data_IF_539797067131
#
_entry.id   IF_539797067131
#
_cell.length_a   1.000
_cell.length_b   1.000
_cell.length_c   1.000
_cell.angle_alpha   90.00
_cell.angle_beta   90.00
_cell.angle_gamma   90.00
#
_symmetry.space_group_name_H-M   'P 1'
#
loop_
_entity.id
_entity.type
_entity.pdbx_description
1 polymer ?
#
# COMPACT_ATOMS: atom_id res chain seq x y z
N UNK A 1 1.00 30.33 8.63
CA UNK A 1 1.83 29.39 6.81
C UNK A 1 2.53 28.98 7.89
N UNK A 2 3.62 29.28 8.29
CA UNK A 2 4.73 28.74 8.60
C UNK A 2 4.71 27.11 10.43
N UNK A 3 3.59 27.48 10.95
CA UNK A 3 3.05 26.37 11.41
C UNK A 3 2.53 25.37 11.24
N UNK A 4 1.65 25.77 10.25
CA UNK A 4 1.01 24.29 9.08
C UNK A 4 2.01 23.76 8.52
N UNK A 5 2.80 24.20 8.15
CA UNK A 5 4.34 23.97 7.65
C UNK A 5 4.85 23.05 7.94
N UNK A 6 5.47 22.79 9.51
CA UNK A 6 5.90 22.25 10.00
C UNK A 6 5.53 21.11 10.50
N UNK A 7 4.16 21.26 10.98
CA UNK A 7 3.07 20.49 11.44
C UNK A 7 3.13 19.47 10.18
N UNK A 8 2.84 19.62 9.02
CA UNK A 8 2.48 18.72 7.99
C UNK A 8 3.88 17.96 6.85
N UNK A 9 4.98 18.80 7.76
CA UNK A 9 6.19 18.26 7.23
C UNK A 9 6.74 17.32 8.53
N UNK A 10 6.26 17.06 9.95
CA UNK A 10 6.38 16.32 11.26
C UNK A 10 5.46 15.03 10.47
N UNK A 11 4.49 15.21 10.51
CA UNK A 11 3.47 14.08 9.88
C UNK A 11 3.80 13.27 8.91
N UNK A 12 4.34 14.06 7.85
CA UNK A 12 5.17 12.96 6.99
C UNK A 12 6.28 12.46 7.21
N UNK A 13 7.52 12.73 7.79
CA UNK A 13 8.20 12.63 8.46
C UNK A 13 8.25 11.15 9.08
N UNK A 14 6.95 11.70 10.43
CA UNK A 14 6.71 10.40 10.90
C UNK A 14 6.10 9.07 10.22
N UNK A 15 5.64 9.28 9.15
CA UNK A 15 4.99 8.24 8.10
C UNK A 15 6.02 7.67 7.16
N UNK A 16 6.87 8.61 7.07
CA UNK A 16 8.02 7.77 6.26
C UNK A 16 9.20 7.25 6.86
N UNK A 17 8.77 7.81 8.37
CA UNK A 17 9.58 6.60 9.28
C UNK A 17 9.14 5.48 9.92
N UNK A 18 8.16 5.55 9.84
CA UNK A 18 7.29 4.44 10.51
C UNK A 18 7.49 3.36 8.94
N UNK A 19 7.10 4.05 7.33
CA UNK A 19 6.90 3.34 6.06
C UNK A 19 8.87 2.50 6.04
N UNK A 20 9.89 3.19 6.37
CA UNK A 20 11.07 2.68 5.79
C UNK A 20 11.64 1.46 7.07
N UNK A 21 10.99 1.15 8.44
CA UNK A 21 10.97 0.07 8.52
C UNK A 21 10.55 -0.95 8.90
N UNK A 22 9.58 -1.09 7.30
CA UNK A 22 8.14 -2.29 7.13
C UNK A 22 8.53 -2.28 5.45
N UNK A 23 9.23 -1.71 4.30
CA UNK A 23 9.41 -2.11 3.18
C UNK A 23 10.92 -3.05 3.23
N UNK A 24 10.65 -4.01 2.29
CA UNK A 24 11.89 -5.30 2.61
C UNK A 24 12.00 -4.95 0.94
N UNK A 25 11.51 -4.57 0.40
CA UNK A 25 11.36 -4.59 -1.45
C UNK A 25 10.37 -3.90 -1.81
N UNK A 26 10.95 -3.09 -3.25
CA UNK A 26 9.80 -2.78 -3.95
C UNK A 26 10.17 -2.50 -5.45
N UNK A 27 10.21 -2.66 -6.32
CA UNK A 27 10.08 -2.58 -8.13
C UNK A 27 9.78 -0.72 -8.11
N UNK A 28 10.60 -0.03 -8.93
CA UNK A 28 10.92 1.04 -9.05
C UNK A 28 9.89 1.30 -10.27
N UNK A 29 8.89 2.47 -9.75
CA UNK A 29 7.91 2.93 -11.11
C UNK A 29 8.33 3.99 -11.55
N UNK A 30 8.82 4.55 -10.42
CA UNK A 30 8.80 6.37 -10.84
C UNK A 30 10.00 6.84 -11.68
N UNK A 31 11.40 5.82 -11.69
CA UNK A 31 12.49 6.05 -12.41
C UNK A 31 12.30 5.83 -14.05
N UNK A 32 11.52 6.68 -14.54
CA UNK A 32 11.01 6.33 -15.96
C UNK A 32 12.50 7.27 -16.95
N UNK A 33 12.90 8.52 -16.70
CA UNK A 33 13.94 9.49 -17.02
C UNK A 33 15.27 9.33 -17.16
N UNK A 34 15.84 8.11 -16.49
CA UNK A 34 17.26 8.23 -16.53
C UNK A 34 17.69 7.91 -18.27
N UNK A 35 18.42 9.23 -18.50
CA UNK A 35 19.23 8.79 -19.76
C UNK A 35 19.64 7.05 -20.26
N UNK A 36 19.89 6.53 -19.36
CA UNK A 36 20.98 5.28 -19.42
C UNK A 36 19.41 4.10 -19.46
N UNK A 37 18.95 3.66 -20.41
CA UNK A 37 17.66 2.17 -20.02
C UNK A 37 18.08 1.19 -19.41
N UNK A 38 19.63 0.98 -18.96
CA UNK A 38 20.31 -0.04 -18.09
C UNK A 38 19.67 0.26 -16.79
N UNK A 39 19.63 1.51 -16.28
CA UNK A 39 19.44 1.84 -15.27
C UNK A 39 18.17 1.69 -14.73
N UNK A 40 16.79 1.68 -15.86
CA UNK A 40 15.54 1.67 -15.56
C UNK A 40 15.13 -0.08 -15.02
N UNK A 41 14.01 -0.16 -14.61
CA UNK A 41 13.31 -1.42 -14.35
C UNK A 41 14.33 -1.84 -12.88
N UNK A 42 14.23 -1.16 -11.98
CA UNK A 42 15.60 -1.51 -11.04
C UNK A 42 14.26 -1.92 -9.79
N UNK A 43 14.92 -3.56 -9.15
CA UNK A 43 13.82 -3.71 -8.07
C UNK A 43 14.82 -3.24 -6.46
N UNK A 44 14.87 -2.92 -5.67
CA UNK A 44 15.74 -2.61 -4.53
C UNK A 44 14.96 -3.68 -3.17
N UNK A 45 15.74 -3.82 -2.19
CA UNK A 45 15.60 -4.82 -1.56
C UNK A 45 16.22 -3.54 0.09
N UNK A 46 15.64 -3.48 1.25
CA UNK A 46 15.92 -2.96 2.54
C UNK A 46 16.80 -3.89 3.38
N UNK A 47 17.97 -4.02 2.55
CA UNK A 47 18.41 -5.29 3.64
C UNK A 47 18.48 -5.28 4.91
N UNK A 48 18.77 -4.22 5.71
CA UNK A 48 18.46 -3.77 7.45
C UNK A 48 17.04 -5.00 7.48
N UNK A 49 16.38 -4.78 7.02
CA UNK A 49 14.78 -4.76 7.31
C UNK A 49 14.41 -6.55 7.32
N UNK A 50 15.14 -6.85 6.18
CA UNK A 50 14.60 -7.74 5.86
C UNK A 50 15.68 -9.21 6.41
N UNK A 51 16.54 -8.66 7.02
CA UNK A 51 17.75 -9.02 8.16
C UNK A 51 16.44 -9.40 9.59
N UNK A 52 16.18 -8.03 9.64
CA UNK A 52 15.32 -7.76 11.30
C UNK A 52 14.36 -9.35 11.18
N UNK A 53 13.23 -9.36 10.18
CA UNK A 53 12.67 -10.22 9.58
C UNK A 53 13.32 -11.84 9.41
N UNK A 54 13.91 -11.67 8.97
CA UNK A 54 15.03 -13.20 9.31
C UNK A 54 15.57 -13.58 10.55
N UNK A 55 15.49 -13.02 11.05
CA UNK A 55 15.87 -13.19 12.79
C UNK A 55 15.01 -13.07 13.85
N UNK A 56 13.95 -12.41 13.64
CA UNK A 56 12.69 -12.20 14.30
C UNK A 56 11.83 -13.51 14.65
N UNK A 57 11.35 -14.13 13.22
CA UNK A 57 10.77 -15.10 12.77
C UNK A 57 11.37 -16.43 12.65
N UNK A 58 13.01 -16.65 12.66
CA UNK A 58 13.89 -17.64 12.31
C UNK A 58 13.45 -18.25 10.68
N UNK A 59 13.58 -17.12 9.94
CA UNK A 59 13.37 -17.59 8.66
C UNK A 59 14.52 -18.14 8.12
N UNK A 60 14.70 -19.14 7.07
CA UNK A 60 16.11 -19.49 6.62
C UNK A 60 16.29 -18.55 5.06
N UNK A 61 17.52 -17.60 5.91
CA UNK A 61 17.37 -16.70 5.04
C UNK A 61 18.04 -16.56 3.52
N UNK A 62 18.40 -17.85 2.63
CA UNK A 62 18.25 -18.15 1.37
C UNK A 62 17.09 -18.19 0.99
N UNK A 63 15.67 -19.25 1.09
CA UNK A 63 14.84 -19.20 0.69
C UNK A 63 13.97 -17.99 1.29
N UNK A 64 14.31 -17.63 2.32
CA UNK A 64 13.30 -15.92 2.36
C UNK A 64 13.28 -15.01 1.55
N UNK A 65 15.23 -15.16 0.98
CA UNK A 65 15.62 -13.62 0.34
C UNK A 65 14.77 -14.06 -1.24
N UNK A 66 14.89 -15.82 -1.84
CA UNK A 66 14.63 -16.24 -2.87
C UNK A 66 12.76 -15.96 -2.87
N UNK A 67 12.11 -16.15 -1.86
CA UNK A 67 10.96 -15.71 -1.89
C UNK A 67 10.24 -14.70 -2.38
N UNK A 68 11.21 -13.48 -1.49
CA UNK A 68 10.75 -12.21 -1.32
C UNK A 68 11.55 -11.73 -3.06
N UNK A 69 12.55 -12.27 -3.82
CA UNK A 69 12.83 -11.74 -4.78
C UNK A 69 11.67 -12.04 -5.71
N UNK A 70 10.88 -13.00 -5.47
CA UNK A 70 10.22 -13.79 -6.73
C UNK A 70 9.00 -12.54 -6.59
N UNK A 71 8.59 -12.46 -5.41
CA UNK A 71 7.82 -11.61 -5.12
C UNK A 71 7.88 -10.05 -5.88
N UNK A 72 9.44 -9.38 -5.60
CA UNK A 72 9.54 -7.75 -6.53
C UNK A 72 9.44 -8.38 -7.90
N UNK A 73 10.21 -9.75 -8.33
CA UNK A 73 10.24 -9.23 -9.69
C UNK A 73 8.77 -9.97 -10.45
N UNK A 74 7.78 -10.45 -9.76
CA UNK A 74 6.09 -10.67 -10.77
C UNK A 74 5.55 -9.41 -10.39
N UNK A 75 5.91 -8.52 -9.53
CA UNK A 75 5.64 -6.71 -10.11
C UNK A 75 6.34 -6.24 -10.80
N UNK A 76 7.65 -6.35 -11.16
CA UNK A 76 7.80 -5.97 -12.25
C UNK A 76 7.65 -6.42 -13.40
N UNK A 77 7.31 -7.73 -13.58
CA UNK A 77 6.91 -9.08 -14.79
C UNK A 77 5.29 -8.17 -14.90
N UNK A 78 4.58 -7.83 -13.96
CA UNK A 78 3.43 -7.29 -14.23
C UNK A 78 3.18 -5.66 -15.15
N UNK A 79 4.01 -5.13 -14.69
CA UNK A 79 4.26 -3.89 -15.15
C UNK A 79 5.18 -3.52 -16.55
N UNK A 80 6.43 -4.81 -16.38
CA UNK A 80 6.68 -4.59 -18.12
C UNK A 80 6.16 -5.69 -18.76
N UNK A 81 5.28 -6.53 -18.66
CA UNK A 81 4.81 -7.79 -19.89
C UNK A 81 3.44 -6.61 -19.92
N UNK A 82 2.20 -5.66 -18.80
CA UNK A 82 1.42 -4.96 -19.37
C UNK A 82 1.28 -3.73 -19.93
N UNK A 83 1.73 -3.72 -21.32
CA UNK A 83 2.32 -1.84 -21.84
C UNK A 83 1.28 -0.61 -21.32
N UNK A 84 -0.03 -0.61 -21.00
CA UNK A 84 -1.18 0.27 -19.99
C UNK A 84 -1.11 0.28 -18.82
N UNK A 85 -0.47 -0.79 -17.76
CA UNK A 85 -0.85 -0.65 -16.34
C UNK A 85 0.18 0.23 -15.68
N UNK A 86 1.60 0.72 -16.25
CA UNK A 86 2.38 1.77 -15.57
C UNK A 86 1.46 2.86 -15.90
N UNK A 87 1.29 3.49 -16.93
CA UNK A 87 1.05 4.81 -17.37
C UNK A 87 -0.53 4.99 -16.75
N UNK A 88 -1.63 4.23 -16.81
CA UNK A 88 -2.76 3.91 -15.75
C UNK A 88 -2.40 4.26 -14.88
N UNK A 89 -1.58 3.16 -13.99
CA UNK A 89 -1.42 3.64 -12.56
C UNK A 89 -0.76 4.52 -11.90
N UNK A 90 0.13 5.24 -12.99
CA UNK A 90 0.69 6.64 -12.54
C UNK A 90 -0.18 7.79 -12.92
N UNK A 91 -1.23 7.59 -13.41
CA UNK A 91 -2.29 8.64 -14.35
C UNK A 91 -3.14 8.73 -13.11
N UNK A 92 -3.55 7.58 -12.27
CA UNK A 92 -4.36 7.59 -10.83
C UNK A 92 -3.98 8.14 -9.50
N UNK A 93 -2.41 7.87 -9.87
CA UNK A 93 -1.40 8.48 -8.49
C UNK A 93 -1.33 9.98 -8.75
N UNK A 94 -1.43 10.66 -9.85
CA UNK A 94 -1.42 12.25 -10.15
C UNK A 94 -2.56 12.64 -10.28
N UNK A 95 -3.68 12.11 -10.60
CA UNK A 95 -4.68 12.68 -10.09
C UNK A 95 -5.70 12.24 -8.75
N UNK A 96 -4.71 11.61 -7.85
CA UNK A 96 -4.90 11.98 -6.32
C UNK A 96 -3.76 12.52 -5.69
N UNK A 97 -2.77 13.09 -6.13
CA UNK A 97 -2.03 14.20 -5.73
C UNK A 97 -2.37 15.30 -6.14
N UNK A 98 -3.04 15.86 -7.58
CA UNK A 98 -3.84 16.96 -7.88
C UNK A 98 -4.82 17.46 -7.19
N UNK A 99 -5.51 16.45 -6.55
CA UNK A 99 -6.60 16.69 -5.50
C UNK A 99 -6.08 17.25 -3.83
N UNK A 100 -5.38 17.18 -3.67
CA UNK A 100 -4.78 17.51 -2.18
C UNK A 100 -5.01 18.81 -1.93
N UNK A 101 -5.03 19.89 -2.62
CA UNK A 101 -4.97 21.01 -2.31
C UNK A 101 -6.80 21.76 -1.65
N UNK A 102 -6.81 21.71 -0.26
CA UNK A 102 -7.75 21.77 0.55
C UNK A 102 -8.58 22.85 0.25
N UNK A 103 -9.22 22.73 0.20
CA UNK A 103 -10.31 23.77 -0.28
C UNK A 103 -10.90 24.08 0.65
N UNK A 104 -10.84 25.63 1.20
CA UNK A 104 -11.24 26.26 2.92
C UNK A 104 -12.59 25.29 3.14
N UNK A 105 -14.05 25.57 1.96
CA UNK A 105 -14.97 25.13 2.08
C UNK A 105 -15.17 23.76 2.28
N UNK A 106 -14.46 22.83 1.74
CA UNK A 106 -14.45 21.76 1.90
C UNK A 106 -14.17 21.22 3.55
N UNK A 107 -12.90 21.78 4.19
CA UNK A 107 -12.61 21.63 5.75
C UNK A 107 -14.09 22.23 6.59
N UNK A 108 -14.70 23.39 6.22
CA UNK A 108 -15.77 23.60 7.03
C UNK A 108 -16.31 22.96 6.87
N UNK A 109 -17.02 22.08 5.58
CA UNK A 109 -18.18 20.88 5.65
C UNK A 109 -17.48 20.11 6.51
N UNK A 110 -16.35 19.58 6.38
CA UNK A 110 -16.10 18.39 7.19
C UNK A 110 -16.09 19.02 8.53
N UNK A 111 -15.74 19.99 9.26
CA UNK A 111 -15.96 20.35 11.02
C UNK A 111 -17.25 20.37 10.87
N UNK A 112 -18.31 20.90 10.30
CA UNK A 112 -19.82 20.85 10.07
C UNK A 112 -20.30 19.36 10.91
N UNK A 113 -19.92 18.18 9.84
CA UNK A 113 -20.48 16.86 9.52
C UNK A 113 -19.65 16.31 10.83
N UNK A 114 -18.46 16.78 11.77
CA UNK A 114 -18.07 16.30 12.85
C UNK A 114 -18.50 16.59 13.98
N UNK A 115 -19.30 18.20 13.90
CA UNK A 115 -20.38 18.57 14.84
C UNK A 115 -21.77 17.97 14.78
N UNK A 116 -22.03 17.76 13.75
CA UNK A 116 -23.57 16.96 13.91
C UNK A 116 -23.24 15.30 13.57
N UNK A 117 -22.43 14.60 13.30
CA UNK A 117 -22.28 13.64 14.19
C UNK A 117 -21.81 13.28 15.50
N UNK A 118 -21.16 14.28 16.27
CA UNK A 118 -21.32 14.10 17.60
C UNK A 118 -22.12 14.28 18.64
N UNK A 119 -23.10 15.12 17.77
CA UNK A 119 -24.50 15.57 18.14
C UNK A 119 -25.85 14.36 18.58
N UNK A 120 -25.63 13.56 17.21
CA UNK A 120 -26.54 12.58 16.72
C UNK A 120 -25.99 11.41 17.09
N UNK A 121 -24.68 11.37 17.60
CA UNK A 121 -24.56 10.05 18.10
C UNK A 121 -24.02 9.12 16.99
N UNK A 122 -23.88 9.36 15.48
CA UNK A 122 -23.35 8.67 14.78
C UNK A 122 -21.62 8.28 14.76
N UNK A 123 -21.51 7.11 13.88
CA UNK A 123 -20.05 7.06 14.66
C UNK A 123 -19.78 7.15 13.06
N UNK A 124 -19.19 8.76 13.23
CA UNK A 124 -17.92 9.20 12.49
C UNK A 124 -16.81 7.95 11.30
N UNK A 125 -16.39 6.44 12.05
CA UNK A 125 -15.79 5.71 11.65
C UNK A 125 -16.62 4.31 10.88
N UNK A 126 -17.86 4.54 10.63
CA UNK A 126 -18.79 3.38 10.34
C UNK A 126 -18.76 3.56 8.80
N UNK A 127 -18.46 4.56 8.22
CA UNK A 127 -18.94 5.16 6.58
C UNK A 127 -17.56 5.27 5.95
N UNK A 128 -16.44 5.11 6.02
CA UNK A 128 -15.05 4.74 6.03
C UNK A 128 -13.98 6.25 6.30
N UNK A 129 -14.45 6.56 7.74
CA UNK A 129 -13.95 7.29 8.63
C UNK A 129 -13.17 8.77 8.45
N UNK A 130 -12.41 9.35 8.74
CA UNK A 130 -11.96 10.60 8.76
C UNK A 130 -11.92 11.63 7.38
N UNK A 131 -10.78 10.58 6.22
CA UNK A 131 -10.43 10.62 5.33
C UNK A 131 -12.30 10.92 4.10
N UNK A 132 -13.35 10.10 4.54
CA UNK A 132 -14.71 10.31 3.59
C UNK A 132 -14.97 11.95 3.95
N UNK A 133 -14.53 12.59 4.75
CA UNK A 133 -15.31 13.82 5.48
C UNK A 133 -14.06 15.09 4.32
N UNK A 134 -12.92 14.47 3.78
CA UNK A 134 -11.97 15.62 3.51
C UNK A 134 -11.80 14.94 1.61
N UNK A 135 -12.43 13.83 1.33
CA UNK A 135 -12.34 13.59 -0.22
C UNK A 135 -13.78 14.14 -0.70
N UNK A 136 -13.61 14.57 -1.99
CA UNK A 136 -14.99 14.58 -2.80
C UNK A 136 -15.28 12.83 -3.29
N UNK A 137 -16.57 13.14 -4.06
CA UNK A 137 -17.06 11.52 -4.55
C UNK A 137 -15.80 11.15 -5.75
N UNK A 138 -15.17 12.21 -6.16
CA UNK A 138 -14.38 11.79 -7.83
C UNK A 138 -13.00 11.19 -7.27
N UNK A 139 -12.49 11.87 -5.88
CA UNK A 139 -11.10 11.38 -5.12
C UNK A 139 -11.48 9.87 -4.72
N UNK A 140 -12.56 9.79 -4.30
CA UNK A 140 -13.13 8.47 -3.62
C UNK A 140 -12.87 7.43 -4.83
N UNK A 141 -13.48 7.92 -5.55
CA UNK A 141 -13.35 6.79 -6.65
C UNK A 141 -12.21 6.96 -7.30
N UNK A 142 -11.58 7.54 -7.25
CA UNK A 142 -9.85 7.49 -7.93
C UNK A 142 -9.39 6.11 -7.03
N UNK A 143 -9.41 6.57 -5.35
CA UNK A 143 -9.13 6.05 -4.77
C UNK A 143 -9.13 4.59 -4.35
N UNK A 144 -10.90 4.13 -4.57
CA UNK A 144 -11.37 2.81 -4.83
C UNK A 144 -10.68 2.04 -6.08
N UNK A 145 -10.20 2.57 -7.41
CA UNK A 145 -9.48 2.27 -8.72
C UNK A 145 -8.17 1.71 -8.32
N UNK A 146 -7.54 3.05 -7.13
CA UNK A 146 -6.31 2.50 -6.83
C UNK A 146 -6.26 1.21 -6.30
N UNK A 147 -7.31 1.06 -5.31
CA UNK A 147 -7.01 -0.08 -4.48
C UNK A 147 -7.54 -1.07 -5.11
N UNK A 148 -8.27 -0.80 -6.00
CA UNK A 148 -8.84 -2.21 -6.86
C UNK A 148 -7.79 -3.08 -7.53
N UNK A 149 -6.60 -2.03 -8.21
CA UNK A 149 -6.04 -2.44 -9.23
C UNK A 149 -4.61 -3.17 -8.12
N UNK A 150 -4.27 -2.11 -6.91
CA UNK A 150 -3.24 -2.93 -6.08
C UNK A 150 -3.96 -4.37 -5.23
N UNK A 151 -5.01 -4.23 -5.49
CA UNK A 151 -5.31 -5.90 -4.67
C UNK A 151 -5.46 -7.09 -5.72
N UNK A 152 -5.40 -6.34 -6.88
CA UNK A 152 -5.53 -7.46 -8.41
C UNK A 152 -3.98 -7.79 -8.47
N UNK A 153 -3.04 -6.55 -8.57
CA UNK A 153 -1.81 -6.72 -8.58
C UNK A 153 -1.08 -7.92 -7.31
N UNK A 154 -1.42 -7.27 -6.49
CA UNK A 154 -0.90 -8.53 -5.08
C UNK A 154 -1.61 -9.99 -5.38
N UNK A 155 -2.89 -9.93 -5.05
CA UNK A 155 -3.74 -10.95 -6.13
C UNK A 155 -3.08 -12.27 -6.78
N UNK A 156 -2.35 -11.45 -8.33
CA UNK A 156 -1.79 -12.27 -9.33
C UNK A 156 -0.29 -12.33 -8.65
N UNK A 157 0.01 -11.49 -8.12
CA UNK A 157 1.55 -11.13 -7.64
C UNK A 157 1.41 -13.29 -6.94
N UNK A 158 0.12 -12.78 -5.71
CA UNK A 158 0.84 -14.29 -4.53
C UNK A 158 0.61 -15.22 -5.49
N UNK A 159 -0.89 -15.71 -6.24
CA UNK A 159 -0.67 -17.20 -7.16
C UNK A 159 0.55 -17.37 -8.03
N UNK A 160 0.77 -15.90 -8.90
CA UNK A 160 1.92 -16.24 -9.61
C UNK A 160 3.53 -16.90 -9.21
N UNK A 161 3.45 -16.05 -7.68
CA UNK A 161 4.70 -16.64 -7.18
C UNK A 161 4.44 -18.06 -6.41
N UNK A 162 3.64 -18.20 -6.28
CA UNK A 162 3.68 -19.68 -5.50
C UNK A 162 3.68 -20.63 -6.37
N UNK A 163 3.08 -20.47 -7.32
CA UNK A 163 3.36 -21.42 -8.97
C UNK A 163 4.82 -21.08 -9.36
N UNK A 164 5.07 -20.54 -9.58
CA UNK A 164 6.60 -20.20 -9.85
C UNK A 164 7.92 -20.47 -9.20
N UNK A 165 7.47 -20.79 -7.76
CA UNK A 165 8.27 -21.05 -6.44
C UNK A 165 7.83 -22.88 -6.07
N UNK A 166 7.16 -23.04 -6.97
CA UNK A 166 6.78 -24.51 -6.06
C UNK A 166 7.86 -25.52 -6.77
N UNK A 167 8.40 -26.05 -5.45
CA UNK A 167 9.64 -26.91 -5.67
C UNK A 167 10.88 -26.00 -5.13
N UNK A 168 10.89 -24.89 -5.38
CA UNK A 168 12.20 -24.05 -5.32
C UNK A 168 12.60 -23.37 -3.73
N UNK A 169 10.37 -23.28 -3.10
CA UNK A 169 10.79 -22.41 -1.72
C UNK A 169 10.24 -23.76 -0.76
N UNK A 170 10.91 -24.37 -0.34
CA UNK A 170 9.96 -24.92 0.58
C UNK A 170 8.94 -24.34 2.16
N UNK A 171 9.71 -23.45 2.35
CA UNK A 171 9.00 -22.46 3.47
C UNK A 171 7.87 -21.69 2.51
N UNK A 172 7.10 -21.64 1.43
CA UNK A 172 6.40 -20.27 1.02
C UNK A 172 5.71 -20.15 1.77
N UNK A 173 4.52 -21.27 2.03
CA UNK A 173 3.29 -21.24 2.89
C UNK A 173 3.52 -20.21 4.58
N UNK A 174 4.73 -20.46 4.71
CA UNK A 174 5.44 -19.93 6.64
C UNK A 174 5.24 -18.76 6.60
N UNK A 175 6.09 -18.04 5.11
CA UNK A 175 6.43 -17.03 4.56
C UNK A 175 4.83 -16.56 4.75
N UNK A 176 4.57 -16.76 3.73
CA UNK A 176 2.78 -16.18 2.80
C UNK A 176 1.82 -15.99 4.01
N UNK A 177 2.02 -17.16 5.49
CA UNK A 177 1.17 -17.26 6.07
C UNK A 177 1.45 -15.95 7.66
N UNK A 178 2.56 -15.84 7.63
CA UNK A 178 3.20 -14.98 8.56
C UNK A 178 3.46 -13.40 8.43
N UNK A 179 3.11 -13.24 6.69
CA UNK A 179 3.17 -11.90 6.35
C UNK A 179 1.63 -11.85 6.09
N UNK A 180 0.35 -12.80 5.86
CA UNK A 180 -0.71 -12.62 5.99
C UNK A 180 -1.32 -12.03 7.45
N UNK A 181 -0.24 -12.73 8.32
CA UNK A 181 -0.88 -12.77 9.71
C UNK A 181 -0.03 -11.08 10.38
N UNK A 182 1.10 -10.71 10.16
CA UNK A 182 1.32 -9.23 9.95
C UNK A 182 0.58 -8.26 9.55
N UNK A 183 -0.47 -8.39 8.35
CA UNK A 183 -0.97 -7.63 8.02
C UNK A 183 -2.32 -7.19 8.86
N UNK A 184 -2.86 -8.29 9.19
CA UNK A 184 -3.63 -8.48 9.76
C UNK A 184 -3.46 -8.41 11.32
N UNK A 185 -2.59 -7.97 11.97
CA UNK A 185 -1.82 -7.55 13.31
C UNK A 185 -1.51 -6.42 13.74
N UNK A 186 -1.84 -5.27 12.50
CA UNK A 186 -1.29 -3.85 12.80
C UNK A 186 -2.64 -3.57 13.98
N UNK A 187 -1.80 -3.63 15.49
CA UNK A 187 -2.59 -3.12 16.65
C UNK A 187 -1.78 -1.70 17.08
N UNK A 188 -2.96 -0.95 17.78
CA UNK A 188 -2.79 0.52 18.15
C UNK A 188 -2.33 1.02 16.95
N UNK A 189 -1.82 1.97 17.06
CA UNK A 189 -0.98 3.09 16.25
C UNK A 189 -1.19 3.09 14.56
N UNK A 190 -1.02 1.66 14.56
CA UNK A 190 -0.96 1.36 13.11
C UNK A 190 -2.84 1.27 12.50
N UNK A 191 -3.48 0.94 13.65
CA UNK A 191 -4.91 0.63 13.53
C UNK A 191 -5.40 2.12 13.38
N UNK A 192 -5.01 3.17 14.66
CA UNK A 192 -5.69 4.21 14.28
C UNK A 192 -5.44 4.94 12.91
N UNK A 193 -3.94 4.45 12.46
CA UNK A 193 -3.80 5.45 11.42
C UNK A 193 -4.29 4.89 10.02
N UNK A 194 -4.60 3.28 10.26
CA UNK A 194 -5.03 2.42 9.57
C UNK A 194 -6.84 3.07 9.04
N UNK A 195 -7.42 3.54 10.25
CA UNK A 195 -8.53 3.92 10.35
C UNK A 195 -8.68 5.68 9.69
N UNK A 196 -7.69 6.32 9.75
CA UNK A 196 -7.63 8.01 9.63
C UNK A 196 -7.16 7.64 8.14
N UNK A 197 -6.53 6.44 7.71
CA UNK A 197 -6.11 6.80 6.25
C UNK A 197 -7.17 5.86 5.79
N UNK A 198 -8.71 4.88 6.16
CA UNK A 198 -9.23 4.94 5.45
C UNK A 198 -8.76 2.91 4.72
N UNK A 199 -7.80 2.61 5.30
CA UNK A 199 -7.29 1.43 4.98
C UNK A 199 -7.98 -0.02 6.01
N UNK A 200 -9.02 0.17 6.47
CA UNK A 200 -9.17 -0.85 7.20
C UNK A 200 -9.73 -1.76 5.98
N UNK A 201 -10.72 -1.13 4.87
CA UNK A 201 -11.77 -1.74 3.99
C UNK A 201 -10.40 -2.95 3.29
N UNK A 202 -9.22 -2.40 2.96
CA UNK A 202 -8.54 -2.76 2.01
C UNK A 202 -7.71 -4.44 2.67
N UNK A 203 -8.16 -5.20 3.65
CA UNK A 203 -7.40 -5.89 3.99
C UNK A 203 -8.52 -7.20 3.11
N UNK A 204 -9.77 -6.98 3.43
CA UNK A 204 -10.60 -7.91 2.57
C UNK A 204 -10.30 -7.86 1.19
N UNK A 205 -10.05 -7.01 0.81
CA UNK A 205 -9.82 -6.87 -0.87
C UNK A 205 -8.48 -7.74 -1.27
N UNK A 206 -7.51 -8.19 -0.73
CA UNK A 206 -6.53 -8.94 -0.67
C UNK A 206 -7.15 -9.95 -1.34
N UNK A 207 -7.40 -10.59 -0.36
CA UNK A 207 -8.72 -12.40 -0.53
C UNK A 207 -9.34 -12.03 -1.68
N UNK A 208 -9.78 -11.19 -2.05
CA UNK A 208 -10.99 -11.39 -2.99
C UNK A 208 -10.06 -10.92 -4.58
N UNK A 209 -8.69 -10.53 -4.42
CA UNK A 209 -8.12 -10.32 -5.57
C UNK A 209 -7.33 -11.74 -5.88
N UNK A 210 -7.01 -12.83 -4.79
CA UNK A 210 -6.29 -14.24 -4.94
C UNK A 210 -7.38 -14.87 -4.98
N UNK A 211 -8.78 -14.68 -4.57
CA UNK A 211 -10.03 -15.78 -5.29
C UNK A 211 -10.45 -15.53 -6.79
N UNK A 212 -10.54 -14.17 -7.50
CA UNK A 212 -10.75 -13.65 -8.50
C UNK A 212 -9.23 -14.17 -9.17
N UNK A 213 -8.41 -14.19 -9.22
CA UNK A 213 -7.54 -14.62 -10.30
C UNK A 213 -7.12 -16.28 -10.48
N UNK A 214 -7.89 -17.01 -9.13
CA UNK A 214 -8.20 -18.46 -8.69
C UNK A 214 -8.94 -18.83 -9.76
N UNK A 215 -10.45 -18.31 -10.10
CA UNK A 215 -11.02 -18.63 -11.23
C UNK A 215 -10.92 -18.73 -12.80
#
# INVERSE_FOLDING_TARGET
KEFGSKASGAEMGMLLGWMSGRVLGQYDLLIIEDENPEDQDIVYYVGPNVLAIEKKYGFPPEEFRLWLALHECTHRAQFTGVPWLRDHFLGLVNKTLEAVDPDPEMLRDAAKRIVEAKKTGEDIFEDGGLPTLFTTPEQRETLNQISGMMSLLEGHGDVTMDRAGAGYVTNADVFAKTFRARRNSAKGFTRIFQKIAGFEAKLNQYKAGEDFIEE
#
